data_IF_653481403690
#
_entry.id   IF_653481403690
#
_cell.length_a   1.000
_cell.length_b   1.000
_cell.length_c   1.000
_cell.angle_alpha   90.00
_cell.angle_beta   90.00
_cell.angle_gamma   90.00
#
_symmetry.space_group_name_H-M   'P 1'
#
loop_
_entity.id
_entity.type
_entity.pdbx_description
1 polymer ?
#
# COMPACT_ATOMS: atom_id res chain seq x y z
N UNK A 1 -2.91 4.17 -31.62
CA UNK A 1 -2.23 5.13 -32.64
C UNK A 1 -0.53 4.78 -31.93
N UNK A 2 -0.56 5.63 -31.12
CA UNK A 2 0.58 6.04 -29.69
C UNK A 2 1.53 4.53 -29.85
N UNK A 3 0.73 3.30 -29.08
CA UNK A 3 1.27 2.13 -29.41
C UNK A 3 2.01 1.42 -30.40
N UNK A 4 0.96 1.52 -31.58
CA UNK A 4 1.82 0.87 -32.79
C UNK A 4 2.58 1.37 -33.46
N UNK A 5 2.70 2.83 -33.38
CA UNK A 5 3.90 3.82 -33.62
C UNK A 5 5.13 3.03 -32.50
N UNK A 6 4.76 3.35 -31.42
CA UNK A 6 6.27 2.66 -30.43
C UNK A 6 6.85 1.38 -30.88
N UNK A 7 5.85 0.70 -30.98
CA UNK A 7 6.17 -0.67 -31.91
C UNK A 7 6.77 -0.72 -32.98
N UNK A 8 6.29 0.05 -33.95
CA UNK A 8 7.08 0.00 -34.87
C UNK A 8 8.53 0.86 -35.23
N UNK A 9 8.48 1.74 -33.83
CA UNK A 9 9.97 2.04 -33.28
C UNK A 9 10.73 1.01 -32.87
N UNK A 10 10.08 0.20 -31.68
CA UNK A 10 11.06 -0.85 -31.54
C UNK A 10 11.72 -1.77 -32.42
N UNK A 11 10.89 -2.10 -33.77
CA UNK A 11 11.44 -3.16 -34.58
C UNK A 11 12.96 -2.26 -35.25
N UNK A 12 12.31 -0.74 -35.40
CA UNK A 12 13.46 -0.10 -36.21
C UNK A 12 15.17 -0.52 -35.03
N UNK A 13 15.04 -0.49 -33.45
CA UNK A 13 16.29 -0.70 -32.73
C UNK A 13 15.85 -1.54 -32.09
N UNK A 14 15.46 -2.61 -32.57
CA UNK A 14 15.51 -3.98 -31.26
C UNK A 14 17.05 -4.65 -31.63
N UNK A 15 17.76 -4.39 -32.78
CA UNK A 15 19.00 -5.14 -33.22
C UNK A 15 19.86 -4.78 -32.60
N UNK A 16 20.19 -3.49 -32.30
CA UNK A 16 21.53 -2.77 -31.28
C UNK A 16 21.13 -2.54 -29.81
N UNK A 17 19.97 -2.75 -29.56
CA UNK A 17 19.27 -2.53 -28.19
C UNK A 17 18.54 -3.57 -27.56
N UNK A 18 18.43 -4.55 -27.17
CA UNK A 18 17.58 -5.65 -27.19
C UNK A 18 17.59 -5.66 -25.73
N UNK A 19 17.38 -5.27 -25.26
CA UNK A 19 17.35 -4.24 -23.50
C UNK A 19 16.11 -3.47 -23.72
N UNK A 20 16.04 -2.70 -24.41
CA UNK A 20 15.02 -1.65 -25.11
C UNK A 20 13.62 -2.38 -25.68
N UNK A 21 14.09 -3.13 -26.24
CA UNK A 21 12.64 -4.47 -27.01
C UNK A 21 11.82 -4.92 -25.44
N UNK A 22 12.84 -5.26 -24.35
CA UNK A 22 12.52 -6.11 -23.54
C UNK A 22 11.73 -5.15 -22.24
N UNK A 23 12.29 -3.64 -22.52
CA UNK A 23 11.71 -2.59 -21.44
C UNK A 23 10.19 -2.17 -22.29
N UNK A 24 10.12 -2.57 -23.44
CA UNK A 24 8.99 -1.86 -24.30
C UNK A 24 7.56 -3.06 -24.38
N UNK A 25 8.04 -3.96 -24.30
CA UNK A 25 7.28 -5.65 -23.80
C UNK A 25 6.63 -6.08 -23.23
N UNK A 26 7.43 -5.46 -22.00
CA UNK A 26 7.19 -4.81 -20.59
C UNK A 26 6.17 -4.26 -20.20
N UNK A 27 6.29 -3.02 -20.45
CA UNK A 27 5.33 -1.76 -20.71
C UNK A 27 4.18 -2.42 -21.48
N UNK A 28 4.16 -2.89 -22.74
CA UNK A 28 2.92 -3.07 -23.55
C UNK A 28 2.33 -4.29 -22.90
N UNK A 29 2.91 -5.09 -21.67
CA UNK A 29 2.01 -6.38 -21.66
C UNK A 29 1.21 -5.45 -19.98
N UNK A 30 1.96 -4.91 -19.53
CA UNK A 30 1.05 -3.59 -18.13
C UNK A 30 -0.55 -4.00 -18.70
N UNK A 31 -1.46 -3.91 -17.94
CA UNK A 31 -2.56 -3.67 -18.02
C UNK A 31 -3.11 -2.20 -18.13
N UNK A 32 -4.12 -2.45 -19.44
CA UNK A 32 -4.13 -1.10 -20.30
C UNK A 32 -4.76 -0.45 -19.02
N UNK A 33 -4.22 1.20 -18.96
CA UNK A 33 -4.95 2.54 -18.23
C UNK A 33 -6.49 2.17 -18.75
N UNK A 34 -7.14 1.63 -19.62
CA UNK A 34 -8.45 1.25 -19.44
C UNK A 34 -9.13 0.70 -18.80
N UNK A 35 -8.80 -0.43 -18.43
CA UNK A 35 -9.06 -1.48 -17.75
C UNK A 35 -9.17 -0.96 -15.86
N UNK A 36 -8.61 0.36 -15.70
CA UNK A 36 -9.13 0.00 -13.96
C UNK A 36 -10.33 1.29 -14.03
N UNK A 37 -11.14 0.71 -12.92
CA UNK A 37 -12.35 1.24 -12.74
C UNK A 37 -12.50 3.28 -12.89
N UNK A 38 -12.51 3.66 -14.13
CA UNK A 38 -12.25 5.12 -14.23
C UNK A 38 -13.40 5.75 -13.88
N UNK A 39 -14.29 5.36 -12.07
CA UNK A 39 -15.42 6.38 -11.88
C UNK A 39 -14.65 7.81 -11.69
N UNK A 40 -13.54 7.99 -11.86
CA UNK A 40 -13.00 9.37 -11.09
C UNK A 40 -12.98 9.46 -9.31
N UNK A 41 -12.79 8.23 -8.78
CA UNK A 41 -12.85 8.05 -7.46
C UNK A 41 -11.82 7.62 -7.09
N UNK A 42 -10.68 8.31 -6.22
CA UNK A 42 -9.51 8.01 -5.58
C UNK A 42 -9.39 6.35 -4.82
N UNK A 43 -9.02 5.49 -4.91
CA UNK A 43 -8.80 4.06 -4.12
C UNK A 43 -7.50 3.93 -3.25
N UNK A 44 -7.38 4.18 -2.05
CA UNK A 44 -6.65 4.13 -1.33
C UNK A 44 -6.43 2.37 -0.48
N UNK A 45 -5.63 1.76 -1.11
CA UNK A 45 -5.50 -0.07 -0.57
C UNK A 45 -4.11 0.11 0.16
N UNK A 46 -4.61 -0.12 1.46
CA UNK A 46 -4.15 -0.31 3.08
C UNK A 46 -3.60 -1.23 3.19
N UNK A 47 -2.23 -2.23 3.01
CA UNK A 47 -1.87 -3.05 3.54
C UNK A 47 -1.73 -3.20 4.87
N UNK A 48 -1.57 -4.48 5.46
CA UNK A 48 -0.51 -4.86 6.71
C UNK A 48 0.21 -6.11 5.95
N UNK A 49 1.65 -6.55 6.14
CA UNK A 49 2.13 -7.30 5.74
C UNK A 49 3.39 -7.56 6.59
N UNK A 50 4.16 -8.42 6.84
CA UNK A 50 5.19 -9.23 6.97
C UNK A 50 6.82 -8.92 6.17
N UNK A 51 7.70 -8.45 6.80
CA UNK A 51 9.07 -8.13 5.97
C UNK A 51 9.48 -9.07 6.06
N UNK A 52 9.34 -10.37 6.84
CA UNK A 52 10.07 -11.58 6.14
C UNK A 52 9.46 -11.97 4.83
N UNK A 53 8.24 -11.95 4.84
CA UNK A 53 7.44 -12.64 3.52
C UNK A 53 8.27 -11.51 2.08
N UNK A 54 8.99 -9.80 2.63
CA UNK A 54 8.46 -9.09 1.34
C UNK A 54 7.24 -8.21 1.15
N UNK A 55 8.09 -7.16 0.82
CA UNK A 55 7.05 -6.01 0.31
C UNK A 55 5.52 -6.24 -0.59
N UNK A 56 5.01 -6.02 -0.30
CA UNK A 56 3.65 -5.99 -1.22
C UNK A 56 4.01 -5.60 -2.70
N UNK A 57 3.69 -6.23 -3.70
CA UNK A 57 3.77 -5.47 -5.05
C UNK A 57 2.19 -4.64 -5.03
N UNK A 58 2.32 -3.58 -5.55
CA UNK A 58 1.38 -2.86 -6.69
C UNK A 58 0.74 -3.41 -7.92
N UNK A 59 -0.72 -3.93 -7.32
CA UNK A 59 -1.53 -4.55 -8.57
C UNK A 59 -1.68 -3.74 -9.18
N UNK A 60 -1.83 -2.51 -9.20
CA UNK A 60 -1.95 -1.45 -10.67
C UNK A 60 -1.14 -0.84 -11.51
N UNK A 61 -0.01 -1.61 -11.33
CA UNK A 61 1.43 -1.32 -11.85
C UNK A 61 2.04 0.27 -12.03
N UNK A 62 1.42 1.04 -10.86
CA UNK A 62 2.20 2.56 -10.94
C UNK A 62 3.10 2.15 -9.59
N UNK A 63 3.72 1.21 -9.17
CA UNK A 63 4.94 0.87 -8.52
C UNK A 63 5.38 0.90 -7.11
N UNK A 64 4.02 0.73 -6.70
CA UNK A 64 3.65 1.29 -5.27
C UNK A 64 3.65 2.29 -4.71
N UNK A 65 3.99 2.24 -3.85
CA UNK A 65 3.32 3.74 -3.01
C UNK A 65 4.37 3.94 -1.30
N UNK A 66 3.34 3.95 -0.22
CA UNK A 66 3.93 4.22 0.90
C UNK A 66 4.32 2.99 1.51
N UNK A 67 5.52 2.73 1.80
CA UNK A 67 5.98 1.69 3.14
C UNK A 67 5.72 1.99 4.32
N UNK A 68 5.40 1.69 5.45
CA UNK A 68 5.97 2.61 6.75
C UNK A 68 6.30 1.10 7.76
N UNK A 69 7.39 1.46 8.38
CA UNK A 69 8.18 0.20 9.09
C UNK A 69 7.67 0.42 10.63
N UNK A 70 6.70 -0.34 11.26
CA UNK A 70 6.12 -0.30 12.43
C UNK A 70 7.26 -1.64 13.20
N UNK A 71 8.18 -2.03 12.66
CA UNK A 71 9.14 -2.61 14.02
C UNK A 71 9.92 -1.31 15.00
N UNK A 72 9.67 -0.59 14.81
CA UNK A 72 10.18 0.55 16.13
C UNK A 72 9.78 0.99 17.21
N UNK A 73 7.72 0.34 16.76
CA UNK A 73 6.84 0.16 18.17
C UNK A 73 7.17 -1.23 18.42
N UNK A 74 6.97 -1.12 19.75
CA UNK A 74 6.91 -2.03 20.74
C UNK A 74 5.86 -3.42 20.60
N UNK A 75 6.95 -4.62 20.67
CA UNK A 75 6.25 -5.81 20.01
C UNK A 75 5.50 -6.70 21.36
N UNK A 76 4.09 -6.98 21.28
CA UNK A 76 3.41 -7.39 21.78
C UNK A 76 3.84 -8.77 21.60
N UNK A 77 3.94 -9.47 20.40
CA UNK A 77 4.46 -10.90 20.07
C UNK A 77 6.02 -11.15 20.24
N UNK A 78 6.23 -10.83 21.62
CA UNK A 78 7.69 -11.50 22.52
C UNK A 78 7.28 -11.31 24.09
N UNK A 79 5.94 -11.62 23.85
CA UNK A 79 4.93 -12.11 25.00
C UNK A 79 3.95 -13.05 24.92
N UNK A 80 4.10 -14.34 25.86
CA UNK A 80 3.15 -15.14 25.29
C UNK A 80 1.75 -14.91 25.04
N UNK A 81 0.93 -14.10 26.15
CA UNK A 81 -0.73 -13.73 26.11
C UNK A 81 -1.22 -13.71 24.40
N UNK A 82 0.14 -12.65 23.86
CA UNK A 82 -0.30 -12.19 22.77
C UNK A 82 0.11 -13.13 21.39
N UNK A 83 0.87 -14.17 21.48
CA UNK A 83 1.36 -14.40 20.31
C UNK A 83 0.63 -15.54 19.58
N UNK A 84 -0.88 -15.65 19.69
CA UNK A 84 -1.49 -16.31 18.72
C UNK A 84 -3.03 -15.15 18.87
N UNK A 85 -2.83 -13.82 19.18
CA UNK A 85 -3.70 -12.89 19.12
C UNK A 85 -2.92 -11.71 17.56
N UNK A 86 -4.12 -11.19 17.08
CA UNK A 86 -3.96 -10.16 16.22
C UNK A 86 -3.92 -8.38 16.59
N UNK A 87 -3.52 -7.60 15.63
CA UNK A 87 -3.56 -6.19 15.66
C UNK A 87 -5.34 -6.22 15.99
N UNK A 88 -5.86 -6.36 15.70
CA UNK A 88 -7.46 -6.50 16.12
C UNK A 88 -8.09 -6.81 17.04
N UNK A 89 -7.17 -7.64 17.92
CA UNK A 89 -7.73 -8.14 18.88
C UNK A 89 -7.67 -7.61 20.47
N UNK A 90 -8.77 -7.06 21.22
CA UNK A 90 -8.44 -6.01 22.25
C UNK A 90 -7.51 -6.24 23.35
N UNK A 91 -6.49 -7.16 23.98
CA UNK A 91 -5.27 -7.11 24.50
C UNK A 91 -4.38 -6.84 23.81
N UNK A 92 -4.13 -6.85 22.37
CA UNK A 92 -2.88 -6.29 21.67
C UNK A 92 -3.23 -4.93 21.58
N UNK A 93 -4.59 -4.64 21.25
CA UNK A 93 -5.35 -3.27 20.70
C UNK A 93 -4.64 -2.47 22.36
N UNK A 94 -5.22 -3.19 23.28
CA UNK A 94 -4.48 -2.49 24.80
C UNK A 94 -2.91 -1.68 25.11
N UNK A 95 -2.37 -3.31 24.91
CA UNK A 95 -0.97 -3.10 24.87
C UNK A 95 -0.39 -2.25 23.92
N UNK A 96 -0.88 -2.13 22.84
CA UNK A 96 -0.18 -0.87 21.76
C UNK A 96 -0.30 0.47 22.25
N UNK A 97 -1.79 0.60 22.61
CA UNK A 97 -1.93 1.95 23.44
C UNK A 97 -1.78 2.23 24.39
N UNK A 98 -1.12 1.43 25.52
CA UNK A 98 -0.94 1.79 26.76
C UNK A 98 0.79 2.24 26.79
N UNK A 99 1.06 1.53 26.16
CA UNK A 99 2.41 2.02 25.87
C UNK A 99 2.56 3.53 24.62
N UNK A 100 1.84 3.72 24.20
CA UNK A 100 1.27 4.68 23.60
C UNK A 100 2.44 5.32 22.15
N UNK A 101 3.31 4.61 21.81
CA UNK A 101 4.13 5.10 20.92
C UNK A 101 3.43 5.52 19.51
N UNK A 102 2.56 3.94 19.87
CA UNK A 102 1.88 3.90 18.71
C UNK A 102 0.80 4.98 17.70
N UNK A 103 0.36 5.94 18.90
CA UNK A 103 -0.37 7.04 18.46
C UNK A 103 0.97 8.29 17.69
N UNK A 104 2.14 8.50 18.74
CA UNK A 104 3.57 9.09 18.07
C UNK A 104 3.10 8.98 16.38
N UNK A 105 3.57 7.45 16.17
CA UNK A 105 4.17 6.88 14.65
C UNK A 105 2.45 7.04 13.84
N UNK A 106 0.87 6.75 14.47
CA UNK A 106 0.24 7.05 13.38
C UNK A 106 0.25 8.55 12.88
N UNK A 107 0.35 9.49 14.22
CA UNK A 107 -0.17 11.21 13.89
C UNK A 107 1.08 11.24 12.67
N UNK A 108 2.10 10.92 12.54
CA UNK A 108 2.78 11.38 11.93
C UNK A 108 3.18 10.48 10.24
N UNK A 109 1.90 9.32 10.03
CA UNK A 109 1.68 8.82 9.16
C UNK A 109 0.71 9.45 8.25
N UNK A 110 -0.31 9.93 9.57
CA UNK A 110 -1.69 10.75 9.04
C UNK A 110 -1.01 11.87 8.56
N UNK A 111 0.33 12.92 9.19
CA UNK A 111 0.64 14.49 8.42
C UNK A 111 1.42 13.57 6.91
N UNK A 112 1.57 12.69 6.56
CA UNK A 112 2.17 12.99 5.35
C UNK A 112 1.44 11.80 4.68
N UNK A 113 0.22 10.98 4.74
CA UNK A 113 -0.66 10.82 3.95
C UNK A 113 -1.80 11.02 3.35
N UNK A 114 -2.46 12.18 4.52
CA UNK A 114 -3.59 13.35 4.60
C UNK A 114 -3.21 13.59 3.29
N UNK A 115 -2.10 14.59 3.23
CA UNK A 115 -1.98 15.76 1.66
C UNK A 115 -2.00 15.44 0.56
N UNK A 116 -1.55 14.19 0.39
CA UNK A 116 -1.17 13.07 -0.62
C UNK A 116 -2.19 12.47 -0.94
N UNK A 117 -3.24 11.94 -0.01
CA UNK A 117 -5.01 11.47 -0.63
C UNK A 117 -5.62 12.91 -0.87
N UNK A 118 -6.27 14.07 -0.46
CA UNK A 118 -6.09 15.22 -0.64
C UNK A 118 -5.56 16.16 -2.12
N UNK A 119 -4.64 15.86 -2.33
CA UNK A 119 -3.82 15.74 -3.77
C UNK A 119 -3.88 15.25 -4.94
N UNK A 120 -3.69 14.15 -4.60
CA UNK A 120 -4.97 12.56 -5.51
C UNK A 120 -6.13 13.00 -5.89
N UNK A 121 -7.24 12.59 -4.91
CA UNK A 121 -8.71 13.30 -5.33
C UNK A 121 -8.78 14.61 -6.09
N UNK A 122 -8.09 15.80 -5.91
CA UNK A 122 -7.84 16.67 -6.49
C UNK A 122 -7.58 16.71 -7.97
N UNK A 123 -6.82 15.94 -8.24
CA UNK A 123 -6.29 15.80 -9.56
C UNK A 123 -6.95 14.09 -10.29
N UNK A 124 -8.10 13.64 -9.85
CA UNK A 124 -8.49 12.55 -10.45
C UNK A 124 -7.75 11.54 -10.12
N UNK A 125 -6.55 11.16 -9.79
CA UNK A 125 -5.77 10.00 -9.47
C UNK A 125 -6.47 8.71 -9.37
N UNK A 126 -6.38 7.87 -9.83
CA UNK A 126 -7.55 6.72 -9.33
C UNK A 126 -6.94 5.94 -8.15
N UNK A 127 -5.53 5.95 -7.87
CA UNK A 127 -5.63 4.92 -7.11
C UNK A 127 -3.93 5.43 -6.20
N UNK A 128 -3.66 4.85 -5.10
CA UNK A 128 -2.82 5.33 -3.81
C UNK A 128 -2.55 3.94 -3.29
N UNK A 129 -1.36 3.76 -2.66
CA UNK A 129 -1.47 2.16 -2.30
C UNK A 129 -0.63 2.83 -0.59
N UNK A 130 -0.89 2.27 0.43
CA UNK A 130 0.01 2.47 1.80
C UNK A 130 -0.14 1.26 2.25
N UNK A 131 0.95 0.95 2.67
CA UNK A 131 1.75 -0.60 3.62
C UNK A 131 2.15 -0.45 4.59
N UNK A 132 2.05 -0.82 6.02
CA UNK A 132 2.51 -1.34 6.94
C UNK A 132 2.96 -2.33 7.23
N UNK A 133 4.30 -2.18 7.46
CA UNK A 133 5.43 -3.53 7.82
C UNK A 133 5.45 -4.02 9.08
N UNK A 134 5.74 -5.25 9.70
CA UNK A 134 5.60 -5.45 10.78
C UNK A 134 6.68 -6.76 10.65
N UNK A 135 7.86 -7.36 11.61
CA UNK A 135 8.52 -8.26 11.69
C UNK A 135 7.67 -9.82 11.01
N UNK A 136 6.43 -9.97 11.81
CA UNK A 136 5.31 -10.77 11.79
C UNK A 136 3.93 -10.91 11.04
N UNK A 137 3.70 -9.56 10.85
CA UNK A 137 2.75 -9.10 9.53
C UNK A 137 1.74 -9.20 10.78
N UNK A 138 1.65 -9.83 11.96
CA UNK A 138 0.82 -10.09 12.82
C UNK A 138 -0.21 -9.12 13.83
N UNK A 139 0.56 -8.18 14.25
CA UNK A 139 -0.15 -6.98 15.29
C UNK A 139 -0.24 -5.68 14.74
N UNK A 140 1.58 -5.47 14.83
CA UNK A 140 1.45 -4.03 14.81
C UNK A 140 1.14 -3.00 13.49
N UNK A 141 1.92 -4.33 12.55
CA UNK A 141 1.42 -3.50 11.02
C UNK A 141 -0.40 -3.58 10.67
N UNK A 142 -0.94 -4.73 11.30
CA UNK A 142 -2.49 -4.67 11.53
C UNK A 142 -2.92 -3.87 11.87
N UNK A 143 -2.58 -3.50 13.22
CA UNK A 143 -3.49 -2.02 13.73
C UNK A 143 -3.05 -1.17 13.48
N UNK A 144 -2.39 -0.58 13.27
CA UNK A 144 -1.65 0.74 11.86
C UNK A 144 -2.39 0.75 10.63
N UNK A 145 -2.73 -0.45 10.12
CA UNK A 145 -3.52 -0.58 8.81
C UNK A 145 -5.22 -0.25 8.89
N UNK A 146 -5.62 -0.69 9.94
CA UNK A 146 -7.10 -0.43 10.51
C UNK A 146 -7.56 0.84 10.44
N UNK A 147 -6.51 1.21 12.04
CA UNK A 147 -6.76 2.92 12.26
C UNK A 147 -6.38 3.83 10.97
N UNK A 148 -5.17 3.36 9.62
CA UNK A 148 -5.46 4.23 8.94
C UNK A 148 -6.50 4.23 7.71
N UNK A 149 -7.01 2.94 7.89
CA UNK A 149 -8.10 2.50 7.26
C UNK A 149 -9.49 3.33 7.61
N UNK A 150 -9.75 3.16 8.86
CA UNK A 150 -10.77 3.87 9.82
C UNK A 150 -10.61 5.48 9.54
N UNK A 151 -9.35 6.03 9.51
CA UNK A 151 -9.08 7.84 9.41
C UNK A 151 -9.79 7.87 7.90
N UNK A 152 -8.93 7.55 7.03
CA UNK A 152 -8.93 7.69 5.95
C UNK A 152 -10.72 7.79 5.48
N UNK A 153 -11.81 6.40 5.79
CA UNK A 153 -12.95 6.90 6.14
C UNK A 153 -13.67 7.68 6.48
N UNK A 154 -12.93 7.73 7.47
CA UNK A 154 -13.92 8.84 8.33
C UNK A 154 -13.26 10.20 7.75
N UNK A 155 -12.49 10.63 7.56
CA UNK A 155 -11.94 11.93 7.20
C UNK A 155 -12.56 12.47 5.60
N UNK A 156 -12.53 11.69 4.64
CA UNK A 156 -12.51 11.71 2.70
C UNK A 156 -13.29 10.58 3.26
N UNK A 157 -14.88 10.89 3.18
CA UNK A 157 -16.24 9.63 2.49
C UNK A 157 -16.41 9.78 1.05
N UNK A 158 -15.44 10.42 0.27
CA UNK A 158 -15.55 10.49 -1.31
C UNK A 158 -14.49 9.49 -1.94
N UNK A 159 -13.86 8.76 -1.02
CA UNK A 159 -12.82 8.23 -1.52
C UNK A 159 -13.17 6.66 -0.78
N UNK A 160 -12.46 5.70 -1.77
CA UNK A 160 -12.63 4.35 -1.71
C UNK A 160 -11.85 3.78 -0.85
N UNK A 161 -11.52 3.00 0.07
CA UNK A 161 -10.26 2.81 1.03
C UNK A 161 -10.86 0.89 1.00
N UNK A 162 -9.56 0.06 0.84
CA UNK A 162 -9.55 -0.99 0.85
C UNK A 162 -8.60 -1.67 1.51
N UNK A 163 -8.92 -2.21 2.29
CA UNK A 163 -7.82 -2.61 3.60
C UNK A 163 -7.63 -4.60 3.34
N UNK A 164 -6.64 -4.72 3.62
CA UNK A 164 -5.87 -5.81 2.87
C UNK A 164 -5.05 -6.30 3.92
N UNK A 165 -5.14 -7.48 4.85
CA UNK A 165 -3.95 -8.14 6.01
C UNK A 165 -3.69 -9.43 5.53
N UNK A 166 -2.09 -8.99 4.58
CA UNK A 166 -1.57 -10.42 3.59
C UNK A 166 -1.60 -11.27 4.40
N UNK A 167 -0.91 -11.38 5.77
CA UNK A 167 -0.85 -12.71 7.01
C UNK A 167 -1.74 -13.11 7.58
N UNK A 168 -3.18 -12.61 7.14
CA UNK A 168 -4.44 -13.19 7.94
C UNK A 168 -5.47 -13.95 6.96
N UNK A 169 -4.75 -14.61 6.24
CA UNK A 169 -5.72 -14.90 4.42
C UNK A 169 -5.30 -16.88 4.57
#
# INVERSE_FOLDING_TARGET
AAISELKAMTDRFSSPYPYLAQTLERLCALPRFDELPSDGVLEVRVFSFSFKKGIPQDPTGNGGGYVFDCRSIHNPGRYEPYKKLTGMDEPVIRFLEDDGEVFSFLEHVYGVVDPHVETYARRGFSSLMVSFGCTGGQHRSVYCAEHLAAHLREKYPDIRVRLHHREQE
#
